data_IF_873954363365
#
_entry.id   IF_873954363365
#
_cell.length_a   1.000
_cell.length_b   1.000
_cell.length_c   1.000
_cell.angle_alpha   90.00
_cell.angle_beta   90.00
_cell.angle_gamma   90.00
#
_symmetry.space_group_name_H-M   'P 1'
#
loop_
_entity.id
_entity.type
_entity.pdbx_description
1 polymer ?
#
# COMPACT_ATOMS: atom_id res chain seq x y z
N UNK A 1 12.40 14.89 0.84
CA UNK A 1 12.43 14.01 1.80
C UNK A 1 11.23 13.06 1.35
N UNK A 2 11.40 11.52 1.74
CA UNK A 2 10.27 10.54 1.56
C UNK A 2 9.07 10.61 2.50
N UNK A 3 8.06 10.53 1.86
CA UNK A 3 6.86 10.32 2.82
C UNK A 3 7.23 9.05 4.15
N UNK A 4 7.18 9.74 5.30
CA UNK A 4 6.60 8.33 5.85
C UNK A 4 5.63 8.18 6.53
N UNK A 5 5.21 7.12 7.11
CA UNK A 5 4.26 5.99 7.65
C UNK A 5 4.63 5.34 8.97
N UNK A 6 3.48 5.67 9.89
CA UNK A 6 3.48 4.82 11.67
C UNK A 6 2.50 3.90 10.87
N UNK A 7 2.38 2.41 11.08
CA UNK A 7 1.58 1.12 11.96
C UNK A 7 0.68 1.42 13.49
N UNK A 8 -0.06 2.23 13.69
CA UNK A 8 -1.09 1.79 14.62
C UNK A 8 -1.71 0.40 14.74
N UNK A 9 -1.36 -0.14 15.43
CA UNK A 9 -1.55 -1.33 15.88
C UNK A 9 -1.31 -2.20 17.16
N UNK A 10 -2.10 -2.97 17.80
CA UNK A 10 -1.55 -4.07 18.76
C UNK A 10 -0.31 -5.24 18.43
N UNK A 11 -0.35 -5.23 17.37
CA UNK A 11 0.33 -6.19 16.43
C UNK A 11 1.36 -5.70 15.64
N UNK A 12 2.76 -6.03 15.48
CA UNK A 12 3.19 -5.99 14.52
C UNK A 12 2.90 -6.44 12.85
N UNK A 13 2.94 -5.30 11.81
CA UNK A 13 2.37 -6.21 10.92
C UNK A 13 3.20 -5.50 9.71
N UNK A 14 3.38 -6.41 8.82
CA UNK A 14 4.13 -6.08 7.40
C UNK A 14 2.93 -6.16 6.13
N UNK A 15 2.73 -5.33 5.12
CA UNK A 15 1.91 -5.32 3.98
C UNK A 15 2.34 -4.71 2.82
N UNK A 16 2.48 -5.21 2.01
CA UNK A 16 3.40 -4.97 0.83
C UNK A 16 2.32 -5.80 -0.36
N UNK A 17 2.32 -4.98 -1.65
CA UNK A 17 1.99 -5.43 -3.38
C UNK A 17 3.26 -5.38 -3.77
N UNK A 18 3.20 -6.40 -4.33
CA UNK A 18 4.68 -6.87 -5.42
C UNK A 18 4.19 -7.93 -6.72
N UNK A 19 5.59 -8.18 -7.18
CA UNK A 19 5.23 -8.75 -8.71
C UNK A 19 5.21 -10.26 -8.19
N UNK A 20 4.52 -11.15 -8.31
CA UNK A 20 4.70 -12.18 -7.99
C UNK A 20 4.85 -13.34 -9.40
N UNK A 21 4.63 -12.82 -10.78
CA UNK A 21 5.09 -13.26 -11.50
C UNK A 21 4.99 -12.56 -12.76
N UNK A 22 5.33 -12.62 -14.39
CA UNK A 22 4.56 -12.18 -15.49
C UNK A 22 3.09 -11.56 -15.54
N UNK A 23 3.30 -10.51 -14.96
CA UNK A 23 1.74 -9.28 -15.18
C UNK A 23 0.93 -10.30 -13.78
N UNK A 24 1.42 -11.01 -12.95
CA UNK A 24 0.41 -11.05 -11.67
C UNK A 24 1.22 -10.25 -10.61
N UNK A 25 -0.13 -9.92 -10.06
CA UNK A 25 0.25 -8.62 -8.49
C UNK A 25 -0.55 -9.17 -7.46
N UNK A 26 0.26 -9.32 -6.26
CA UNK A 26 -0.52 -10.11 -5.15
C UNK A 26 0.33 -9.15 -3.91
N UNK A 27 -0.71 -9.22 -2.98
CA UNK A 27 -0.65 -8.63 -1.74
C UNK A 27 -0.08 -9.38 -1.05
N UNK A 28 0.99 -9.21 -0.18
CA UNK A 28 1.50 -10.12 0.91
C UNK A 28 1.00 -9.36 2.18
N UNK A 29 0.68 -10.16 3.15
CA UNK A 29 0.45 -9.58 4.50
C UNK A 29 1.41 -10.36 5.68
N UNK A 30 2.01 -9.80 6.17
CA UNK A 30 2.89 -11.01 7.67
C UNK A 30 2.23 -10.26 8.90
N UNK A 31 1.85 -10.94 9.92
CA UNK A 31 1.59 -10.34 11.49
C UNK A 31 1.91 -11.72 12.07
N UNK A 32 2.89 -11.16 12.79
CA UNK A 32 3.19 -13.06 13.98
C UNK A 32 3.39 -13.70 13.49
N UNK A 33 2.73 -14.66 13.22
CA UNK A 33 3.04 -16.37 12.37
C UNK A 33 1.67 -16.49 11.38
N UNK A 34 0.90 -15.51 10.90
CA UNK A 34 -0.02 -15.41 10.01
C UNK A 34 0.32 -14.75 8.86
N UNK A 35 -0.13 -15.02 7.77
CA UNK A 35 0.65 -15.11 6.29
C UNK A 35 -0.69 -14.71 5.38
N UNK A 36 -0.89 -13.39 4.86
CA UNK A 36 -2.39 -13.59 3.95
C UNK A 36 -1.80 -13.20 2.61
N UNK A 37 -2.14 -13.79 1.70
CA UNK A 37 -1.90 -13.89 -0.06
C UNK A 37 -3.20 -13.11 -0.72
N UNK A 38 -3.31 -12.07 -1.19
CA UNK A 38 -4.56 -12.26 -2.25
C UNK A 38 -3.54 -11.58 -3.75
N UNK A 39 -4.30 -12.37 -4.60
CA UNK A 39 -3.94 -11.86 -5.84
C UNK A 39 -4.81 -10.55 -6.38
N UNK A 40 -4.06 -9.25 -6.79
CA UNK A 40 -4.61 -8.28 -7.51
C UNK A 40 -4.42 -7.87 -8.71
N UNK A 41 -5.39 -6.74 -9.46
CA UNK A 41 -5.27 -6.78 -11.16
C UNK A 41 -3.90 -5.76 -11.08
N UNK A 42 -3.37 -5.95 -12.35
CA UNK A 42 -2.37 -4.36 -13.01
C UNK A 42 -2.85 -2.68 -12.59
N UNK A 43 -4.15 -2.71 -12.78
CA UNK A 43 -4.86 -1.57 -11.65
C UNK A 43 -4.90 -1.53 -10.90
N UNK A 44 -5.00 -2.33 -10.06
CA UNK A 44 -5.06 -1.94 -8.30
C UNK A 44 -3.46 -1.65 -7.88
N UNK A 45 -2.79 -2.56 -8.39
CA UNK A 45 -0.96 -2.46 -7.90
C UNK A 45 -0.20 -1.22 -8.77
N UNK A 46 -0.99 -0.54 -9.76
CA UNK A 46 -0.37 0.63 -10.03
C UNK A 46 -1.32 1.47 -9.40
N UNK A 47 -2.39 1.97 -9.21
CA UNK A 47 -2.75 3.07 -8.16
C UNK A 47 -2.15 2.84 -6.85
N UNK A 48 -2.59 1.18 -5.78
CA UNK A 48 -1.31 1.33 -5.01
C UNK A 48 -0.10 1.91 -5.42
N UNK A 49 0.77 1.90 -6.32
CA UNK A 49 2.07 2.26 -6.24
C UNK A 49 2.30 4.12 -6.34
N UNK A 50 1.25 4.87 -7.09
CA UNK A 50 0.67 6.07 -7.36
C UNK A 50 0.48 6.40 -6.11
N UNK A 51 -0.10 6.07 -5.38
CA UNK A 51 -0.74 6.37 -4.02
C UNK A 51 0.31 6.25 -3.09
N UNK A 52 1.38 5.47 -3.05
CA UNK A 52 2.21 5.02 -2.11
C UNK A 52 3.31 6.76 -1.58
N UNK A 53 3.84 7.13 -2.98
CA UNK A 53 4.56 8.09 -3.41
C UNK A 53 3.72 9.57 -3.03
N UNK A 54 1.91 9.45 -2.45
CA UNK A 54 1.67 10.89 -2.08
C UNK A 54 1.72 9.79 -0.82
N UNK A 55 0.96 8.95 -0.54
CA UNK A 55 0.21 8.94 1.26
C UNK A 55 0.56 7.56 1.58
N UNK A 56 1.63 7.00 1.53
CA UNK A 56 1.85 5.30 2.12
C UNK A 56 1.41 4.95 3.26
N UNK A 57 0.73 5.71 4.23
CA UNK A 57 -0.12 5.34 5.20
C UNK A 57 -1.76 4.63 4.32
N UNK A 58 -2.25 5.75 3.19
CA UNK A 58 -3.49 5.45 2.94
C UNK A 58 -3.19 4.09 1.92
N UNK A 59 -2.18 4.37 0.99
CA UNK A 59 -1.63 2.96 0.18
C UNK A 59 -1.55 1.90 0.91
N UNK A 60 -0.96 1.41 1.74
CA UNK A 60 -1.33 0.40 2.83
C UNK A 60 -2.41 0.08 3.20
N UNK A 61 -3.18 1.37 3.80
CA UNK A 61 -4.80 0.81 4.17
C UNK A 61 -5.59 0.28 2.90
N UNK A 62 -5.63 0.85 1.65
CA UNK A 62 -6.18 0.37 0.76
C UNK A 62 -5.73 -1.10 -0.11
N UNK A 63 -4.30 -1.83 1.02
CA UNK A 63 -3.95 -2.75 0.77
C UNK A 63 -4.77 -3.99 1.67
N UNK A 64 -4.66 -3.40 2.76
CA UNK A 64 -5.60 -4.04 4.07
C UNK A 64 -6.99 -4.32 3.87
N UNK A 65 -7.81 -3.08 2.97
CA UNK A 65 -9.37 -3.40 2.57
C UNK A 65 -9.70 -4.40 1.63
N UNK A 66 -8.39 -4.61 0.88
CA UNK A 66 -8.60 -5.84 0.10
C UNK A 66 -8.70 -7.42 1.01
N UNK A 67 -7.71 -7.87 2.04
CA UNK A 67 -7.64 -8.63 1.97
C UNK A 67 -8.47 -8.89 3.33
N UNK A 68 -9.24 -10.12 3.17
CA UNK A 68 -9.68 -11.22 4.32
C UNK A 68 -9.22 -11.59 5.26
N UNK A 69 -9.89 -11.40 6.45
CA UNK A 69 -9.20 -11.91 7.88
C UNK A 69 -9.90 -13.03 8.30
N UNK A 70 -10.83 -13.55 7.21
CA UNK A 70 -11.45 -14.77 7.70
C UNK A 70 -11.01 -15.65 8.26
N UNK A 71 -11.19 -16.44 9.36
CA UNK A 71 -10.28 -17.64 9.92
C UNK A 71 -9.04 -17.23 10.78
N UNK A 72 -8.85 -15.77 10.61
CA UNK A 72 -7.27 -15.09 11.63
C UNK A 72 -8.04 -14.66 12.97
N UNK A 73 -7.44 -14.77 13.92
CA UNK A 73 -7.55 -14.13 15.57
C UNK A 73 -7.68 -12.30 15.05
N UNK A 74 -6.77 -11.76 13.74
CA UNK A 74 -7.18 -10.59 13.84
C UNK A 74 -8.42 -9.84 12.81
N UNK A 75 -9.04 -8.66 13.41
CA UNK A 75 -9.39 -7.82 12.60
C UNK A 75 -9.37 -6.84 11.80
N UNK A 76 -9.43 -6.33 10.72
CA UNK A 76 -8.85 -5.25 9.65
C UNK A 76 -9.07 -3.90 10.71
N UNK A 77 -9.73 -3.27 11.44
CA UNK A 77 -9.74 -2.73 12.19
C UNK A 77 -8.68 -2.65 13.36
N UNK A 78 -7.85 -3.58 13.22
CA UNK A 78 -6.94 -3.83 14.11
C UNK A 78 -5.18 -3.35 13.93
N UNK A 79 -5.88 -2.78 12.29
CA UNK A 79 -4.47 -2.34 11.46
C UNK A 79 -4.65 -0.81 10.93
N UNK A 80 -4.18 0.06 11.22
CA UNK A 80 -4.28 1.30 11.15
C UNK A 80 -3.24 2.15 10.58
N UNK A 81 -2.94 2.36 8.88
CA UNK A 81 -1.10 3.50 8.87
C UNK A 81 -1.70 4.31 8.71
N UNK A 82 -0.82 5.59 9.16
CA UNK A 82 -1.35 6.92 9.04
C UNK A 82 0.17 7.38 8.94
N UNK A 83 0.34 8.09 8.02
CA UNK A 83 1.26 9.29 7.27
C UNK A 83 1.55 10.35 8.77
N UNK A 84 2.94 10.66 8.78
CA UNK A 84 3.41 11.16 9.94
C UNK A 84 4.16 12.75 9.59
N UNK A 85 4.05 12.45 7.92
CA UNK A 85 4.76 13.90 7.38
C UNK A 85 3.32 14.50 6.32
N UNK A 86 2.75 15.20 6.24
CA UNK A 86 2.36 15.96 5.30
C UNK A 86 3.35 16.27 3.96
N UNK A 87 3.26 16.11 2.58
CA UNK A 87 4.07 16.64 1.99
C UNK A 87 4.02 18.48 2.04
N UNK A 88 4.54 18.91 1.69
CA UNK A 88 5.06 20.30 1.06
C UNK A 88 3.95 20.28 0.03
N UNK A 89 3.23 21.42 -0.60
CA UNK A 89 2.70 21.58 -1.20
C UNK A 89 3.48 21.37 -3.11
N UNK A 90 4.47 22.36 -3.10
CA UNK A 90 6.05 22.13 -3.78
C UNK A 90 6.23 20.31 -3.98
N UNK A 91 6.74 19.35 -2.88
CA UNK A 91 6.61 18.22 -3.24
C UNK A 91 5.71 17.26 -3.75
N UNK A 92 4.50 17.96 -3.47
CA UNK A 92 2.91 16.84 -3.63
C UNK A 92 3.15 17.03 -5.18
N UNK A 93 3.19 18.28 -5.60
CA UNK A 93 2.89 19.05 -6.63
C UNK A 93 4.10 18.04 -7.94
N UNK A 94 5.45 18.10 -7.38
CA UNK A 94 6.43 17.65 -8.23
C UNK A 94 6.20 16.05 -8.39
N UNK A 95 5.76 15.26 -7.12
CA UNK A 95 5.12 13.95 -6.90
C UNK A 95 3.99 13.29 -8.15
N UNK A 96 3.00 14.61 -8.00
CA UNK A 96 2.05 14.33 -9.23
C UNK A 96 2.66 14.49 -11.05
N UNK A 97 3.45 15.10 -10.87
CA UNK A 97 4.24 15.37 -12.66
C UNK A 97 4.90 13.85 -12.50
N UNK A 98 6.04 13.52 -11.46
CA UNK A 98 6.27 12.20 -11.97
C UNK A 98 5.39 11.20 -12.20
N UNK A 99 4.55 11.33 -11.43
CA UNK A 99 3.18 10.09 -11.46
C UNK A 99 2.65 10.02 -13.09
N UNK A 100 2.35 11.12 -13.63
CA UNK A 100 1.68 11.55 -15.01
C UNK A 100 2.83 11.07 -16.12
N UNK A 101 4.30 11.43 -15.67
CA UNK A 101 5.25 10.84 -16.86
C UNK A 101 5.05 9.41 -16.70
N UNK A 102 4.71 8.64 -15.37
CA UNK A 102 4.79 6.82 -15.28
C UNK A 102 3.99 6.65 -16.24
N UNK A 103 2.54 7.31 -15.99
CA UNK A 103 1.45 6.70 -16.69
C UNK A 103 1.53 6.67 -18.30
N UNK A 104 2.16 7.94 -18.67
CA UNK A 104 2.37 8.13 -20.05
C UNK A 104 3.52 7.66 -20.93
N UNK A 105 4.14 6.61 -20.13
CA UNK A 105 5.13 5.54 -20.49
C UNK A 105 4.68 4.16 -20.25
N UNK A 106 3.58 3.93 -20.20
CA UNK A 106 2.88 2.96 -20.01
C UNK A 106 1.64 3.00 -21.34
N UNK A 107 1.62 3.29 -22.08
CA UNK A 107 1.07 3.47 -23.61
C UNK A 107 1.64 3.23 -24.81
#
# INVERSE_FOLDING_TARGET
MKPTFKLISKYKAEIKAEIVGKDKFGISFISDNIRLFKLISQKEYINYRDTVYLSPGKAKNMLLDKLSFDGTPFCREDFNFVDLKELSPDVERALKKFIDTLKRNQD
#
